data_IF_346827069411
#
_entry.id   IF_346827069411
#
_cell.length_a   1.000
_cell.length_b   1.000
_cell.length_c   1.000
_cell.angle_alpha   90.00
_cell.angle_beta   90.00
_cell.angle_gamma   90.00
#
_symmetry.space_group_name_H-M   'P 1'
#
loop_
_entity.id
_entity.type
_entity.pdbx_description
1 polymer ?
#
# COMPACT_ATOMS: atom_id res chain seq x y z
N UNK A 1 -0.77 12.37 11.06
CA UNK A 1 -1.03 11.12 10.00
C UNK A 1 -0.10 11.16 8.75
N UNK A 2 0.75 10.40 8.84
CA UNK A 2 1.04 9.96 7.03
C UNK A 2 0.22 9.26 6.38
N UNK A 3 0.49 9.49 4.85
CA UNK A 3 -0.47 8.75 3.88
C UNK A 3 0.92 8.51 3.16
N UNK A 4 0.33 6.97 2.43
CA UNK A 4 1.45 6.02 1.55
C UNK A 4 0.30 5.86 -0.04
N UNK A 5 1.21 6.45 -0.65
CA UNK A 5 0.45 5.40 -1.72
C UNK A 5 1.37 4.90 -2.59
N UNK A 6 1.15 3.22 -2.67
CA UNK A 6 1.65 2.49 -2.99
C UNK A 6 1.14 2.31 -4.56
N UNK A 7 1.91 2.46 -5.84
CA UNK A 7 1.73 2.34 -7.08
C UNK A 7 2.71 2.20 -7.88
N UNK A 8 2.20 1.12 -8.94
CA UNK A 8 3.54 0.55 -9.97
C UNK A 8 4.53 1.30 -11.29
N UNK A 9 5.47 1.25 -10.76
CA UNK A 9 6.45 2.25 -12.16
C UNK A 9 6.12 2.06 -13.36
N UNK A 10 5.52 1.15 -13.86
CA UNK A 10 4.97 0.77 -14.82
C UNK A 10 3.26 1.50 -15.24
N UNK A 11 3.01 1.67 -14.42
CA UNK A 11 1.61 2.45 -14.35
C UNK A 11 0.91 4.03 -13.79
N UNK A 12 1.87 4.75 -14.47
CA UNK A 12 1.47 5.96 -14.64
C UNK A 12 0.22 6.31 -14.87
N UNK A 13 -0.71 5.99 -15.40
CA UNK A 13 -2.20 5.90 -15.41
C UNK A 13 -2.73 6.29 -14.58
N UNK A 14 -2.46 4.96 -13.79
CA UNK A 14 -3.18 4.91 -12.11
C UNK A 14 -2.61 5.42 -11.35
N UNK A 15 -1.39 5.96 -11.37
CA UNK A 15 -1.19 6.88 -10.28
C UNK A 15 -1.91 8.17 -10.68
N UNK A 16 -2.00 8.65 -11.93
CA UNK A 16 -2.91 9.92 -12.18
C UNK A 16 -3.75 9.94 -11.71
N UNK A 17 -5.17 8.87 -11.82
CA UNK A 17 -6.32 8.18 -11.31
C UNK A 17 -6.09 8.58 -9.59
N UNK A 18 -5.08 8.22 -8.90
CA UNK A 18 -5.34 7.94 -7.54
C UNK A 18 -5.12 9.39 -6.83
N UNK A 19 -3.98 9.89 -7.86
CA UNK A 19 -3.47 11.22 -7.37
C UNK A 19 -5.20 12.64 -7.24
N UNK A 20 -5.36 12.29 -8.05
CA UNK A 20 -6.68 12.89 -8.62
C UNK A 20 -7.62 12.98 -7.87
N UNK A 21 -8.09 11.58 -7.20
CA UNK A 21 -8.98 11.52 -6.38
C UNK A 21 -8.58 11.44 -4.27
N UNK A 22 -7.15 11.17 -3.93
CA UNK A 22 -6.59 11.68 -2.88
C UNK A 22 -6.03 13.21 -2.86
N UNK A 23 -6.34 14.00 -3.71
CA UNK A 23 -6.11 15.53 -3.82
C UNK A 23 -7.67 15.99 -3.54
N UNK A 24 -8.54 15.24 -4.37
CA UNK A 24 -10.05 15.63 -4.21
C UNK A 24 -10.36 15.65 -2.68
N UNK A 25 -9.78 14.75 -2.13
CA UNK A 25 -10.44 14.08 -0.80
C UNK A 25 -9.65 14.82 0.39
N UNK A 26 -8.72 15.71 -0.32
CA UNK A 26 -7.88 16.43 0.47
C UNK A 26 -6.66 15.74 1.50
N UNK A 27 -6.33 14.42 0.93
CA UNK A 27 -4.86 13.95 1.05
C UNK A 27 -3.47 14.04 0.41
N UNK A 28 -2.59 14.77 1.33
CA UNK A 28 -1.80 14.61 0.94
C UNK A 28 -0.85 13.34 0.99
N UNK A 29 -0.34 13.33 0.09
CA UNK A 29 0.56 11.36 0.78
C UNK A 29 1.85 11.47 0.09
N UNK A 30 2.90 10.31 0.58
CA UNK A 30 4.15 9.79 -0.23
C UNK A 30 4.13 8.70 -1.26
N UNK A 31 4.75 8.98 -2.18
CA UNK A 31 4.47 7.25 -3.35
C UNK A 31 5.60 6.25 -2.43
N UNK A 32 4.97 5.18 -2.23
CA UNK A 32 5.64 3.68 -2.38
C UNK A 32 5.81 3.49 -3.77
N UNK A 33 6.94 3.67 -4.37
CA UNK A 33 6.82 2.42 -5.45
C UNK A 33 6.74 0.63 -5.55
N UNK A 34 6.20 0.10 -5.84
CA UNK A 34 5.41 -1.18 -5.89
C UNK A 34 6.25 -1.71 -6.55
N UNK A 35 6.56 -3.12 -5.57
CA UNK A 35 7.37 -4.33 -6.33
C UNK A 35 6.30 -4.68 -7.62
N UNK A 36 6.94 -5.12 -8.97
CA UNK A 36 5.99 -5.34 -9.61
C UNK A 36 6.57 -7.43 -9.52
N UNK A 37 5.38 -7.89 -9.27
CA UNK A 37 5.65 -9.36 -8.85
C UNK A 37 5.62 -10.34 -10.47
N UNK A 38 5.28 -9.86 -11.21
CA UNK A 38 4.92 -10.24 -12.57
C UNK A 38 6.03 -9.67 -13.41
N UNK A 39 6.96 -9.48 -13.27
CA UNK A 39 8.14 -8.85 -13.85
C UNK A 39 9.18 -9.79 -13.26
N UNK A 40 9.21 -9.67 -11.80
CA UNK A 40 10.46 -9.91 -10.99
C UNK A 40 10.29 -11.92 -11.20
N UNK A 41 8.84 -12.38 -11.40
CA UNK A 41 8.81 -13.75 -10.89
C UNK A 41 9.25 -13.86 -9.32
N UNK A 42 9.46 -15.34 -9.40
CA UNK A 42 10.12 -15.98 -8.24
C UNK A 42 11.57 -15.84 -7.97
N UNK A 43 12.23 -15.44 -9.43
CA UNK A 43 13.55 -14.76 -9.32
C UNK A 43 13.92 -14.10 -8.62
N UNK A 44 13.62 -13.08 -8.57
CA UNK A 44 13.65 -11.53 -8.57
C UNK A 44 13.08 -11.89 -6.81
N UNK A 45 11.83 -12.49 -6.88
CA UNK A 45 11.52 -12.21 -5.05
C UNK A 45 11.91 -13.43 -4.37
N UNK A 46 13.10 -14.24 -4.68
CA UNK A 46 14.22 -15.32 -3.81
C UNK A 46 14.50 -14.79 -2.48
N UNK A 47 14.25 -15.36 -1.25
CA UNK A 47 14.89 -14.89 -0.35
C UNK A 47 14.51 -13.49 0.78
N UNK A 48 13.26 -13.24 -0.62
CA UNK A 48 12.32 -12.02 0.30
C UNK A 48 11.03 -12.53 0.98
N UNK A 49 10.75 -13.40 0.70
CA UNK A 49 9.21 -14.62 1.27
C UNK A 49 9.88 -15.69 1.51
N UNK A 50 9.08 -16.20 2.79
CA UNK A 50 9.26 -17.75 2.87
C UNK A 50 7.46 -18.66 2.39
N UNK A 51 8.12 -19.07 1.17
CA UNK A 51 6.79 -19.54 0.13
C UNK A 51 6.74 -20.82 1.65
N UNK A 52 6.68 -21.32 1.88
CA UNK A 52 6.46 -22.58 3.03
C UNK A 52 6.12 -22.07 4.15
N UNK A 53 6.79 -21.11 5.05
CA UNK A 53 5.71 -20.30 5.95
C UNK A 53 4.65 -20.22 5.66
N UNK A 54 4.27 -19.31 4.41
CA UNK A 54 3.17 -18.79 3.62
C UNK A 54 1.85 -20.25 3.24
N UNK A 55 2.70 -21.17 3.13
CA UNK A 55 1.52 -22.34 2.71
C UNK A 55 1.68 -22.52 3.84
N UNK A 56 1.98 -23.11 4.92
CA UNK A 56 1.74 -23.79 6.31
C UNK A 56 0.33 -22.75 7.05
N UNK A 57 0.71 -21.54 6.89
CA UNK A 57 -0.48 -20.61 7.33
C UNK A 57 -2.05 -20.52 6.78
N UNK A 58 -1.52 -20.43 5.20
CA UNK A 58 -2.55 -20.13 4.10
C UNK A 58 -2.96 -20.95 3.58
N UNK A 59 -2.85 -22.85 3.29
CA UNK A 59 -2.70 -24.19 3.11
C UNK A 59 -2.50 -24.05 1.46
N UNK A 60 -1.58 -22.89 0.86
CA UNK A 60 -1.21 -23.00 -0.73
C UNK A 60 -0.11 -21.78 -0.40
N UNK A 61 0.71 -21.48 -1.61
CA UNK A 61 2.02 -20.61 -1.72
C UNK A 61 1.24 -19.25 -2.03
N UNK A 62 2.01 -18.47 -2.29
CA UNK A 62 1.61 -17.30 -2.61
C UNK A 62 1.85 -17.06 -3.59
N UNK A 63 1.22 -16.21 -4.50
CA UNK A 63 1.67 -16.22 -5.78
C UNK A 63 3.08 -14.93 -6.03
N UNK A 64 3.77 -14.43 -6.95
CA UNK A 64 4.43 -13.43 -7.01
C UNK A 64 4.16 -12.17 -7.10
N UNK A 65 2.48 -12.35 -7.60
CA UNK A 65 1.86 -10.90 -7.24
C UNK A 65 1.81 -10.87 -6.06
N UNK A 66 0.95 -11.70 -5.23
CA UNK A 66 0.41 -11.15 -3.71
C UNK A 66 1.81 -10.98 -2.64
N UNK A 67 2.82 -11.87 -3.45
CA UNK A 67 3.91 -11.67 -2.69
C UNK A 67 5.29 -10.18 -2.36
N UNK A 68 4.70 -9.60 -3.46
CA UNK A 68 5.07 -8.43 -4.35
C UNK A 68 4.65 -7.48 -3.36
N UNK A 69 2.74 -7.20 -3.45
CA UNK A 69 1.91 -6.14 -2.74
C UNK A 69 2.45 -6.65 -1.26
N UNK A 70 2.48 -7.95 -0.70
CA UNK A 70 2.84 -7.84 0.76
C UNK A 70 4.40 -6.89 1.00
N UNK A 71 5.22 -7.53 0.11
CA UNK A 71 6.64 -6.70 0.66
C UNK A 71 6.44 -5.05 0.22
N UNK A 72 5.18 -4.71 -0.88
CA UNK A 72 5.60 -3.06 -0.90
C UNK A 72 4.48 -2.36 0.27
N UNK A 73 3.93 -3.48 0.98
CA UNK A 73 2.91 -2.85 1.77
C UNK A 73 3.99 -2.83 3.46
N UNK A 74 5.02 -3.40 3.12
CA UNK A 74 5.77 -3.84 4.24
C UNK A 74 6.88 -2.51 3.93
N UNK A 75 7.25 -2.02 2.49
CA UNK A 75 8.26 -0.67 2.46
C UNK A 75 6.98 0.77 3.42
N UNK A 76 5.94 0.41 3.05
CA UNK A 76 5.38 1.70 3.85
C UNK A 76 4.96 1.35 5.08
N UNK A 77 5.08 0.20 5.89
CA UNK A 77 5.06 -0.12 7.21
C UNK A 77 6.19 0.38 7.71
N UNK A 78 7.17 0.01 6.96
CA UNK A 78 8.66 0.32 7.40
C UNK A 78 8.73 1.98 7.69
N UNK A 79 8.44 2.58 6.54
CA UNK A 79 8.32 4.34 6.41
C UNK A 79 7.48 4.96 7.70
N UNK A 80 6.44 4.38 8.08
CA UNK A 80 5.58 4.44 9.31
C UNK A 80 6.59 4.49 10.51
N UNK A 81 7.10 3.62 10.73
CA UNK A 81 7.82 2.90 11.71
C UNK A 81 9.17 3.95 12.06
N UNK A 82 9.51 4.44 11.01
CA UNK A 82 10.64 5.43 10.54
C UNK A 82 10.50 7.21 10.89
N UNK A 83 8.90 6.89 10.64
CA UNK A 83 8.35 8.33 10.21
C UNK A 83 7.77 8.88 12.34
N UNK A 84 8.24 7.84 13.33
CA UNK A 84 7.96 8.29 14.51
C UNK A 84 6.16 8.77 14.79
N UNK A 85 5.28 8.42 13.68
CA UNK A 85 3.50 8.58 13.67
C UNK A 85 3.52 7.51 14.64
N UNK A 86 1.98 7.83 14.98
CA UNK A 86 1.01 6.71 15.95
C UNK A 86 0.37 6.52 14.90
N UNK A 87 -0.19 6.48 13.78
CA UNK A 87 -0.33 5.80 12.62
C UNK A 87 -0.20 6.13 11.73
N UNK A 88 -0.24 5.87 10.49
CA UNK A 88 -0.80 6.31 9.10
C UNK A 88 -1.70 5.85 7.99
N UNK A 89 -2.18 6.43 6.63
CA UNK A 89 -2.90 5.91 5.64
C UNK A 89 -2.06 5.38 4.93
N UNK A 90 -2.22 3.87 4.23
CA UNK A 90 -1.98 3.44 3.32
C UNK A 90 -2.70 2.99 2.43
N UNK A 91 -2.63 3.58 1.01
CA UNK A 91 -3.29 3.32 -0.58
C UNK A 91 -2.77 2.57 -1.23
N UNK A 92 -3.54 1.86 -2.20
CA UNK A 92 -2.88 1.09 -3.13
C UNK A 92 -3.62 2.24 -4.49
N UNK A 93 -3.33 2.32 -5.86
CA UNK A 93 -3.38 2.89 -7.10
C UNK A 93 -4.96 2.64 -7.51
N UNK A 94 -5.74 1.57 -7.25
CA UNK A 94 -6.86 1.35 -7.49
C UNK A 94 -7.95 1.99 -6.42
N UNK A 95 -7.64 2.58 -5.58
CA UNK A 95 -8.32 3.17 -4.98
C UNK A 95 -9.77 4.24 -5.32
N UNK A 96 -10.66 3.92 -4.94
CA UNK A 96 -12.11 4.56 -5.60
C UNK A 96 -12.59 5.60 -3.86
N UNK A 97 -12.56 6.43 -4.17
CA UNK A 97 -13.07 7.61 -2.76
C UNK A 97 -14.42 8.13 -3.32
N UNK A 98 -15.10 8.33 -2.44
CA UNK A 98 -16.55 9.78 -2.32
C UNK A 98 -15.11 10.59 -1.43
N UNK A 99 -15.10 11.81 -1.99
CA UNK A 99 -14.50 12.55 -1.05
C UNK A 99 -14.78 13.18 0.17
N UNK A 100 -16.25 13.40 0.34
CA UNK A 100 -17.51 14.03 1.27
C UNK A 100 -17.22 12.79 2.19
N UNK A 101 -17.64 11.31 1.71
CA UNK A 101 -17.79 10.44 2.73
C UNK A 101 -16.40 9.72 3.45
N UNK A 102 -15.19 9.85 2.37
CA UNK A 102 -13.94 9.53 2.89
C UNK A 102 -13.71 10.52 4.32
N UNK A 103 -13.52 12.15 3.83
CA UNK A 103 -13.08 13.29 5.15
C UNK A 103 -14.14 12.47 6.11
N UNK A 104 -15.31 12.26 6.09
CA UNK A 104 -15.98 11.62 7.62
C UNK A 104 -16.29 10.36 8.04
N UNK A 105 -15.34 10.22 7.03
CA UNK A 105 -15.10 8.48 8.03
C UNK A 105 -13.50 8.56 8.60
N UNK A 106 -12.55 9.38 8.09
CA UNK A 106 -11.08 9.63 8.44
C UNK A 106 -11.26 10.96 10.14
N UNK A 107 -12.07 11.55 10.10
CA UNK A 107 -12.46 12.35 11.46
C UNK A 107 -12.91 11.32 12.42
N UNK A 108 -13.64 10.80 12.21
CA UNK A 108 -14.22 9.52 13.24
C UNK A 108 -12.81 8.48 13.71
N UNK A 109 -11.92 8.58 12.67
CA UNK A 109 -10.85 7.70 12.65
C UNK A 109 -9.60 8.30 13.94
N UNK A 110 -9.43 9.51 13.39
CA UNK A 110 -8.78 10.47 14.16
C UNK A 110 -9.30 10.60 15.55
N UNK A 111 -10.67 11.16 15.47
CA UNK A 111 -10.54 11.25 17.09
C UNK A 111 -10.57 10.27 18.23
N UNK A 112 -10.04 8.79 17.20
CA UNK A 112 -10.30 7.58 18.27
C UNK A 112 -8.36 7.13 18.42
N UNK A 113 -7.51 7.84 17.38
CA UNK A 113 -6.06 7.94 17.88
C UNK A 113 -5.50 8.48 18.92
N UNK A 114 -6.24 9.84 19.43
CA UNK A 114 -6.06 10.16 21.11
C UNK A 114 -6.70 8.98 21.82
#
# INVERSE_FOLDING_TARGET
MKAYLINLDRSPDRLAEADAQLRAAGVDYERVSAIDGRALGWAGLRGRVSRFRFALVHGRGPSPGMAASTLSHHEAFRRLLASGEGAALVFEDDVRLDPARFRRALALVEARLD
#
